data_IF_494617572709
#
_entry.id   IF_494617572709
#
_cell.length_a   1.000
_cell.length_b   1.000
_cell.length_c   1.000
_cell.angle_alpha   90.00
_cell.angle_beta   90.00
_cell.angle_gamma   90.00
#
_symmetry.space_group_name_H-M   'P 1'
#
loop_
_entity.id
_entity.type
_entity.pdbx_description
1 polymer ?
#
# COMPACT_ATOMS: atom_id res chain seq x y z
N UNK A 1 -42.18 25.96 -10.38
CA UNK A 1 -41.71 25.33 -9.85
C UNK A 1 -41.82 24.71 -8.82
N UNK A 2 -42.32 24.14 -7.76
CA UNK A 2 -42.46 23.87 -6.96
C UNK A 2 -41.58 23.14 -6.08
N UNK A 3 -41.16 23.89 -4.87
CA UNK A 3 -39.72 23.24 -3.75
C UNK A 3 -39.94 21.95 -3.83
N UNK A 4 -41.20 21.30 -4.02
CA UNK A 4 -41.35 19.59 -4.02
C UNK A 4 -40.78 18.84 -4.84
N UNK A 5 -40.55 19.52 -6.29
CA UNK A 5 -39.75 18.90 -7.23
C UNK A 5 -38.20 18.99 -6.85
N UNK A 6 -37.86 20.29 -6.46
CA UNK A 6 -35.96 20.05 -5.80
C UNK A 6 -35.76 19.11 -4.73
N UNK A 7 -36.84 18.50 -4.15
CA UNK A 7 -36.73 17.60 -2.58
C UNK A 7 -36.21 15.90 -3.64
N UNK A 8 -37.25 15.57 -4.22
CA UNK A 8 -37.08 14.28 -5.23
C UNK A 8 -35.80 14.07 -6.02
N UNK A 9 -35.25 15.54 -7.10
CA UNK A 9 -33.93 15.60 -7.38
C UNK A 9 -33.00 15.67 -6.37
N UNK A 10 -32.94 15.89 -5.39
CA UNK A 10 -31.61 15.66 -4.82
C UNK A 10 -31.75 14.44 -3.88
N UNK A 11 -32.57 13.74 -3.67
CA UNK A 11 -33.05 12.29 -2.87
C UNK A 11 -32.33 11.41 -4.34
N UNK A 12 -32.81 11.74 -5.40
CA UNK A 12 -32.18 10.96 -6.83
C UNK A 12 -30.74 10.85 -6.97
N UNK A 13 -30.57 12.17 -7.12
CA UNK A 13 -29.04 12.31 -7.24
C UNK A 13 -27.92 11.70 -6.21
N UNK A 14 -28.70 11.71 -4.69
CA UNK A 14 -27.37 10.93 -3.76
C UNK A 14 -27.86 9.64 -3.77
N UNK A 15 -29.02 8.85 -4.05
CA UNK A 15 -29.15 7.65 -4.78
C UNK A 15 -28.11 6.99 -5.76
N UNK A 16 -27.66 7.71 -6.74
CA UNK A 16 -26.95 7.58 -7.60
C UNK A 16 -25.73 7.75 -7.42
N UNK A 17 -25.40 8.57 -6.40
CA UNK A 17 -24.11 8.64 -6.03
C UNK A 17 -23.26 7.14 -5.15
N UNK A 18 -24.01 6.80 -4.62
CA UNK A 18 -24.49 5.43 -3.47
C UNK A 18 -23.75 3.97 -4.70
N UNK A 19 -24.42 4.02 -5.75
CA UNK A 19 -24.40 2.78 -6.75
C UNK A 19 -23.32 2.77 -7.54
N UNK A 20 -22.94 3.79 -7.79
CA UNK A 20 -21.28 3.98 -8.18
C UNK A 20 -20.23 3.15 -7.50
N UNK A 21 -20.70 2.89 -5.79
CA UNK A 21 -19.42 2.16 -5.37
C UNK A 21 -19.13 0.72 -5.32
N UNK A 22 -20.28 0.26 -6.11
CA UNK A 22 -20.66 -1.35 -6.10
C UNK A 22 -20.02 -1.89 -7.08
N UNK A 23 -18.32 -1.73 -6.98
CA UNK A 23 -17.66 -2.62 -8.29
C UNK A 23 -17.57 -3.74 -7.18
N UNK A 24 -18.04 -5.19 -7.97
CA UNK A 24 -17.81 -6.46 -7.69
C UNK A 24 -16.79 -6.60 -8.04
N UNK A 25 -15.76 -6.13 -6.96
CA UNK A 25 -13.94 -7.00 -6.77
C UNK A 25 -14.47 -8.16 -6.49
N UNK A 26 -13.81 -9.41 -7.44
CA UNK A 26 -14.15 -10.95 -7.50
C UNK A 26 -12.71 -11.58 -6.41
N UNK A 27 -12.18 -11.00 -6.21
CA UNK A 27 -11.04 -11.22 -5.74
C UNK A 27 -11.01 -11.43 -4.12
N UNK A 28 -10.23 -12.34 -3.45
CA UNK A 28 -10.83 -12.27 -1.85
C UNK A 28 -10.38 -10.77 -1.53
N UNK A 29 -11.09 -10.59 -0.29
CA UNK A 29 -11.34 -9.61 0.79
C UNK A 29 -10.85 -10.01 2.09
N UNK A 30 -9.64 -9.13 3.13
CA UNK A 30 -9.62 -8.65 4.27
C UNK A 30 -11.22 -8.37 4.99
N UNK A 31 -12.11 -9.22 5.33
CA UNK A 31 -13.05 -8.44 5.83
C UNK A 31 -12.74 -7.24 6.68
N UNK A 32 -11.38 -7.00 7.58
CA UNK A 32 -11.26 -5.63 8.68
C UNK A 32 -9.87 -5.45 8.01
N UNK A 33 -9.73 -3.95 8.07
CA UNK A 33 -8.45 -3.39 7.78
C UNK A 33 -8.13 -2.95 9.68
N UNK A 34 -7.51 -3.90 10.29
CA UNK A 34 -7.18 -4.18 11.71
C UNK A 34 -5.62 -3.47 11.48
N UNK A 35 -5.51 -2.69 12.97
CA UNK A 35 -4.16 -2.43 13.36
C UNK A 35 -3.80 -3.89 14.50
N UNK A 36 -3.16 -4.65 14.26
CA UNK A 36 -2.45 -5.68 14.84
C UNK A 36 -0.92 -5.55 15.37
N UNK A 37 -1.12 -5.79 16.60
CA UNK A 37 0.27 -4.99 16.67
C UNK A 37 1.16 -6.63 17.32
N UNK A 38 0.58 -7.46 17.21
CA UNK A 38 0.91 -9.11 16.90
C UNK A 38 1.19 -9.62 16.05
N UNK A 39 1.87 -9.68 15.00
CA UNK A 39 1.49 -10.59 13.80
C UNK A 39 2.71 -11.58 13.61
N UNK A 40 2.80 -12.93 14.13
CA UNK A 40 3.03 -13.96 14.06
C UNK A 40 4.13 -13.83 12.36
N UNK A 41 5.14 -13.91 12.02
CA UNK A 41 5.96 -14.10 11.45
C UNK A 41 5.83 -15.10 10.53
N UNK A 42 4.65 -15.79 9.87
CA UNK A 42 4.32 -16.97 8.70
C UNK A 42 5.74 -16.99 8.05
N UNK A 43 6.20 -18.11 7.82
CA UNK A 43 7.76 -17.66 6.88
C UNK A 43 6.88 -18.95 6.01
N UNK A 44 6.37 -18.41 4.79
CA UNK A 44 6.16 -19.09 3.89
C UNK A 44 7.27 -19.51 3.04
N UNK A 45 7.66 -20.87 2.96
CA UNK A 45 9.10 -21.50 2.94
C UNK A 45 8.45 -22.20 1.10
N UNK A 46 8.79 -21.39 0.19
CA UNK A 46 8.73 -21.59 -1.41
C UNK A 46 9.82 -22.54 -1.10
N UNK A 47 9.77 -23.93 -2.25
CA UNK A 47 11.06 -25.06 -2.29
C UNK A 47 11.98 -24.13 -3.48
N UNK A 48 12.97 -24.04 -2.83
CA UNK A 48 14.41 -23.77 -3.62
C UNK A 48 14.93 -24.96 -4.33
N UNK A 49 14.72 -24.27 -6.05
CA UNK A 49 15.56 -25.06 -6.68
C UNK A 49 17.08 -24.83 -6.62
N UNK A 50 18.43 -25.92 -6.44
CA UNK A 50 19.63 -25.37 -6.33
C UNK A 50 20.34 -24.81 -7.03
N UNK A 51 20.52 -23.92 -7.34
CA UNK A 51 21.65 -22.97 -8.67
C UNK A 51 23.06 -23.00 -8.14
N UNK A 52 23.96 -23.33 -8.78
CA UNK A 52 25.38 -23.41 -9.04
C UNK A 52 26.04 -22.23 -9.28
N UNK A 53 26.96 -21.68 -8.14
CA UNK A 53 27.42 -20.10 -7.90
C UNK A 53 28.45 -20.48 -8.80
N UNK A 54 28.53 -19.71 -9.96
CA UNK A 54 29.45 -19.40 -10.95
C UNK A 54 30.38 -17.64 -9.90
N UNK A 55 31.74 -18.05 -9.89
CA UNK A 55 32.77 -16.85 -9.42
C UNK A 55 32.80 -15.56 -9.52
N UNK A 56 31.87 -14.92 -10.41
CA UNK A 56 31.10 -13.52 -10.51
C UNK A 56 30.14 -13.06 -9.56
N UNK A 57 30.28 -13.70 -8.25
CA UNK A 57 29.12 -13.36 -7.38
C UNK A 57 29.60 -12.41 -6.41
N UNK A 58 31.33 -12.56 -6.36
CA UNK A 58 32.11 -11.81 -5.11
C UNK A 58 32.25 -10.60 -5.48
N UNK A 59 31.64 -9.59 -6.56
CA UNK A 59 31.63 -8.14 -6.86
C UNK A 59 29.95 -8.14 -6.84
N UNK A 60 29.52 -8.67 -6.44
CA UNK A 60 28.08 -8.33 -5.91
C UNK A 60 27.87 -7.54 -4.52
N UNK A 61 27.90 -6.26 -4.80
CA UNK A 61 27.33 -5.34 -3.60
C UNK A 61 26.43 -6.20 -2.87
N UNK A 62 26.25 -6.22 -1.54
CA UNK A 62 25.77 -7.16 -0.81
C UNK A 62 24.08 -6.75 -0.65
N UNK A 63 23.31 -6.51 -1.11
CA UNK A 63 21.89 -6.13 -1.51
C UNK A 63 21.18 -6.89 -0.73
N UNK A 64 21.48 -7.36 0.70
CA UNK A 64 20.64 -7.95 1.21
C UNK A 64 19.08 -7.25 2.03
N UNK A 65 19.16 -6.21 1.84
CA UNK A 65 18.01 -5.02 1.93
C UNK A 65 17.18 -5.06 1.03
N UNK A 66 15.78 -4.82 1.43
CA UNK A 66 14.83 -3.99 0.10
C UNK A 66 13.57 -3.40 0.42
N UNK A 67 13.21 -2.66 -0.76
CA UNK A 67 11.89 -2.22 -0.36
C UNK A 67 10.66 -2.36 -1.36
N UNK A 68 9.65 -2.84 -0.91
CA UNK A 68 8.59 -3.20 -1.94
C UNK A 68 7.12 -2.23 -2.25
N UNK A 69 7.24 -2.10 -3.06
CA UNK A 69 5.70 -1.44 -3.54
C UNK A 69 5.01 -2.31 -3.35
N UNK A 70 3.57 -2.38 -2.47
CA UNK A 70 2.64 -3.00 -2.64
C UNK A 70 0.93 -2.61 -2.65
N UNK A 71 0.14 -3.31 -3.14
CA UNK A 71 -0.93 -2.98 -3.12
C UNK A 71 -1.75 -4.21 -2.99
N UNK A 72 -2.89 -4.71 -2.39
CA UNK A 72 -3.80 -5.53 -2.23
C UNK A 72 -5.25 -5.20 -2.43
N UNK A 73 -6.01 -6.28 -1.99
CA UNK A 73 -7.31 -6.38 -2.45
C UNK A 73 -7.69 -5.85 -1.09
N UNK A 74 -8.56 -4.98 -0.73
CA UNK A 74 -9.47 -4.61 0.35
C UNK A 74 -10.56 -4.06 0.12
N UNK A 75 -11.50 -4.49 0.85
CA UNK A 75 -13.11 -3.65 1.04
C UNK A 75 -13.11 -3.73 -0.97
N UNK A 76 -13.66 -2.37 -1.57
CA UNK A 76 -14.20 -2.17 -2.49
C UNK A 76 -13.17 -1.53 -3.38
N UNK A 77 -11.95 -0.90 -3.10
CA UNK A 77 -11.01 -0.12 -3.30
C UNK A 77 -9.48 -0.69 -3.43
N UNK A 78 -9.03 -1.37 -2.44
CA UNK A 78 -8.07 -2.01 -2.43
C UNK A 78 -6.87 -0.87 -1.52
N UNK A 79 -5.63 -0.97 -1.08
CA UNK A 79 -5.08 -0.73 -0.01
C UNK A 79 -3.62 -0.51 -1.16
N UNK A 80 -2.97 0.33 -0.61
CA UNK A 80 -1.38 0.47 -1.16
C UNK A 80 -0.34 0.52 0.09
N UNK A 81 0.74 0.01 -0.03
CA UNK A 81 1.47 0.04 1.32
C UNK A 81 2.92 -0.30 0.74
N UNK A 82 3.75 -0.02 1.68
CA UNK A 82 5.12 -0.33 1.18
C UNK A 82 5.61 -1.67 2.37
N UNK A 83 6.24 -2.65 1.87
CA UNK A 83 7.23 -3.80 2.80
C UNK A 83 8.60 -3.27 2.81
N UNK A 84 9.43 -3.27 3.88
CA UNK A 84 10.55 -2.98 3.41
C UNK A 84 11.28 -3.96 4.61
N UNK A 85 12.77 -4.58 4.61
CA UNK A 85 13.18 -5.10 5.32
C UNK A 85 14.72 -5.87 4.51
N UNK A 86 15.07 -6.78 5.51
CA UNK A 86 16.29 -7.58 4.98
C UNK A 86 15.35 -9.28 4.14
N UNK A 87 16.63 -9.44 3.25
CA UNK A 87 16.05 -10.61 2.71
C UNK A 87 17.32 -11.67 3.18
N UNK A 88 16.71 -13.25 3.35
CA UNK A 88 18.14 -14.27 3.43
C UNK A 88 18.66 -15.00 2.14
N UNK A 89 19.68 -15.42 1.93
CA UNK A 89 20.33 -15.76 0.69
C UNK A 89 19.53 -16.28 -0.53
N UNK A 90 18.14 -17.14 0.47
CA UNK A 90 17.12 -17.27 -0.60
C UNK A 90 16.38 -16.61 -1.13
N UNK A 91 16.66 -14.72 -0.77
CA UNK A 91 15.73 -14.01 -1.61
C UNK A 91 14.20 -14.27 -0.41
N UNK A 92 14.38 -14.97 0.80
CA UNK A 92 12.66 -14.78 1.28
C UNK A 92 13.30 -13.54 2.53
N UNK A 93 12.05 -12.99 2.53
CA UNK A 93 11.83 -11.54 3.96
C UNK A 93 12.20 -12.53 4.89
N UNK A 94 12.51 -11.20 5.46
CA UNK A 94 13.27 -11.56 7.04
C UNK A 94 12.80 -10.51 7.97
N UNK A 95 11.52 -10.75 9.14
CA UNK A 95 11.00 -10.12 10.03
C UNK A 95 10.49 -8.38 8.91
N UNK A 96 9.92 -8.89 7.63
CA UNK A 96 9.42 -7.43 7.21
C UNK A 96 8.89 -6.16 8.02
N UNK A 97 9.01 -5.19 8.16
CA UNK A 97 8.34 -4.26 7.91
C UNK A 97 7.28 -3.46 7.65
N UNK A 98 6.01 -3.19 7.81
CA UNK A 98 4.99 -2.43 6.95
C UNK A 98 5.19 -1.32 7.06
N UNK A 99 4.59 -0.04 5.95
CA UNK A 99 3.81 1.31 6.64
C UNK A 99 2.96 1.35 5.38
N UNK A 100 2.16 1.49 5.78
CA UNK A 100 0.79 1.79 4.72
C UNK A 100 0.25 3.33 5.44
N UNK A 101 -0.52 4.11 4.99
CA UNK A 101 -1.93 5.17 5.60
C UNK A 101 -3.28 4.44 5.13
N UNK A 102 -3.64 4.52 6.62
CA UNK A 102 -5.17 4.27 6.86
C UNK A 102 -5.88 4.72 7.45
N UNK A 103 -7.38 4.98 7.76
CA UNK A 103 -8.01 5.41 8.76
C UNK A 103 -7.73 4.89 9.99
N UNK A 104 -7.57 5.40 11.40
CA UNK A 104 -7.46 5.11 12.72
C UNK A 104 -8.30 4.01 13.45
N UNK A 105 -9.05 3.42 12.66
CA UNK A 105 -10.43 3.10 12.96
C UNK A 105 -10.44 1.52 12.15
N UNK A 106 -11.09 0.54 13.01
CA UNK A 106 -11.67 -0.98 12.33
C UNK A 106 -13.27 -0.83 11.48
N UNK A 107 -13.59 0.32 12.34
CA UNK A 107 -14.77 0.86 11.02
C UNK A 107 -14.52 1.39 9.63
N UNK A 108 -15.63 0.53 9.27
CA UNK A 108 -15.89 1.34 7.68
C UNK A 108 -16.86 3.38 8.08
N UNK A 109 -16.92 3.58 8.83
CA UNK A 109 -17.20 4.73 8.72
C UNK A 109 -16.03 6.08 9.01
N UNK A 110 -14.87 5.89 9.27
CA UNK A 110 -13.89 6.59 8.79
C UNK A 110 -13.54 6.91 6.99
N UNK A 111 -13.63 5.54 6.66
CA UNK A 111 -13.44 5.72 5.27
C UNK A 111 -14.70 6.30 4.32
N UNK A 112 -15.65 6.22 4.85
CA UNK A 112 -16.66 7.20 4.12
C UNK A 112 -16.57 8.35 4.21
N UNK A 113 -16.22 9.32 5.92
CA UNK A 113 -16.50 10.31 6.23
C UNK A 113 -15.01 11.14 5.62
N UNK A 114 -13.56 10.28 5.17
CA UNK A 114 -12.59 10.79 4.90
C UNK A 114 -12.52 10.89 2.97
N UNK A 115 -14.01 10.71 2.70
CA UNK A 115 -14.67 11.60 1.35
C UNK A 115 -14.87 13.07 1.53
N UNK A 116 -14.91 13.65 2.47
CA UNK A 116 -15.36 14.96 2.62
C UNK A 116 -14.77 15.70 3.65
N UNK A 117 -14.11 15.13 4.38
CA UNK A 117 -13.20 15.71 5.50
C UNK A 117 -12.26 14.82 5.96
N UNK A 118 -10.65 15.18 6.07
CA UNK A 118 -9.61 14.54 6.46
C UNK A 118 -10.14 14.01 7.96
N UNK A 119 -10.00 12.61 8.26
CA UNK A 119 -10.02 11.91 10.04
C UNK A 119 -8.69 11.15 10.04
N UNK A 120 -8.41 11.14 11.27
CA UNK A 120 -7.01 10.43 11.90
C UNK A 120 -7.06 9.42 11.00
N UNK A 121 -5.52 9.31 10.78
CA UNK A 121 -4.63 8.07 10.22
C UNK A 121 -4.11 7.42 10.97
N UNK A 122 -3.57 6.31 10.93
CA UNK A 122 -2.35 5.35 11.28
C UNK A 122 -1.17 5.21 9.88
N UNK A 123 -0.26 4.91 10.38
CA UNK A 123 1.09 4.56 9.03
C UNK A 123 1.68 3.29 9.91
N UNK A 124 0.95 2.42 8.99
CA UNK A 124 1.70 1.21 10.16
C UNK A 124 1.23 -0.31 9.03
N UNK A 125 1.10 -1.76 9.08
CA UNK A 125 0.78 -2.64 9.12
C UNK A 125 -0.61 -2.72 9.55
N UNK A 126 -1.96 -2.95 8.30
CA UNK A 126 -2.84 -3.03 8.22
C UNK A 126 -2.96 -5.04 7.88
N UNK A 127 -4.42 -5.22 8.14
CA UNK A 127 -4.96 -6.86 8.16
C UNK A 127 -4.64 -6.87 6.45
N UNK A 128 -3.70 -8.23 6.21
CA UNK A 128 -4.00 -8.87 4.81
C UNK A 128 -2.61 -8.08 4.19
N UNK A 129 -2.18 -7.44 4.89
CA UNK A 129 -0.86 -6.34 3.67
C UNK A 129 0.26 -7.71 3.40
N UNK A 130 0.59 -8.56 4.91
CA UNK A 130 1.37 -9.58 4.41
C UNK A 130 1.09 -11.37 3.34
N UNK A 131 0.01 -11.20 3.47
CA UNK A 131 -1.31 -12.27 3.00
C UNK A 131 -0.98 -12.22 1.37
N UNK A 132 -0.14 -13.52 1.04
CA UNK A 132 0.49 -13.07 -0.23
C UNK A 132 -1.16 -13.70 -1.77
N UNK A 133 -2.47 -13.80 -0.98
CA UNK A 133 -3.75 -14.27 -1.37
C UNK A 133 -4.37 -12.82 -1.66
N UNK A 134 -3.90 -11.79 -1.08
CA UNK A 134 -4.56 -10.33 -1.31
C UNK A 134 -3.59 -9.35 -2.32
N UNK A 135 -2.39 -9.60 -2.36
CA UNK A 135 -1.71 -8.68 -3.21
C UNK A 135 -2.25 -8.83 -4.64
N UNK A 136 -1.96 -8.04 -4.71
CA UNK A 136 -2.84 -7.42 -6.25
C UNK A 136 -1.51 -6.73 -7.23
N UNK A 137 -0.75 -6.25 -7.00
CA UNK A 137 0.67 -5.54 -7.44
C UNK A 137 2.00 -5.77 -6.44
N UNK A 138 3.05 -6.10 -7.21
CA UNK A 138 4.13 -5.55 -6.15
C UNK A 138 5.69 -5.42 -7.41
N UNK A 139 6.15 -4.27 -6.71
CA UNK A 139 7.14 -3.94 -7.06
C UNK A 139 8.28 -4.11 -6.35
N UNK A 140 9.40 -4.91 -6.03
CA UNK A 140 10.78 -5.02 -5.48
C UNK A 140 11.46 -4.22 -5.60
N UNK A 141 12.33 -3.27 -4.66
CA UNK A 141 13.72 -3.07 -5.37
C UNK A 141 14.58 -3.19 -4.26
N UNK A 142 15.87 -3.64 -4.73
CA UNK A 142 17.23 -4.13 -3.90
C UNK A 142 17.88 -2.87 -3.23
N UNK A 143 18.16 -2.65 -2.44
CA UNK A 143 18.92 -1.95 -1.63
C UNK A 143 20.27 -2.39 -1.12
N UNK A 144 21.55 -1.78 -0.84
CA UNK A 144 22.83 -1.31 -0.31
C UNK A 144 22.27 -1.54 1.30
N UNK A 145 23.30 -1.68 2.16
CA UNK A 145 22.50 -1.44 3.74
C UNK A 145 22.55 0.29 3.91
N UNK A 146 23.35 1.32 3.07
CA UNK A 146 23.57 2.83 3.25
C UNK A 146 21.68 3.34 2.71
N UNK A 147 21.72 2.66 1.20
CA UNK A 147 20.13 2.93 1.09
C UNK A 147 19.55 2.76 1.46
N UNK A 148 19.18 1.74 2.25
CA UNK A 148 18.38 1.17 3.06
C UNK A 148 17.98 2.14 4.60
N UNK A 149 18.88 2.47 4.94
CA UNK A 149 18.76 3.08 6.12
C UNK A 149 18.43 4.71 5.83
N UNK A 150 18.75 4.82 4.48
CA UNK A 150 18.24 6.31 4.46
C UNK A 150 16.79 6.29 3.78
N UNK A 151 16.12 5.51 3.63
CA UNK A 151 14.93 5.06 2.70
C UNK A 151 14.28 4.67 4.10
N UNK A 152 15.02 4.03 5.36
CA UNK A 152 14.06 3.92 6.22
C UNK A 152 13.83 5.19 7.17
N UNK A 153 14.70 6.00 7.11
CA UNK A 153 14.99 7.43 7.66
C UNK A 153 13.92 8.21 7.03
N UNK A 154 13.48 8.31 6.13
CA UNK A 154 12.64 8.85 4.69
C UNK A 154 11.16 8.71 5.52
N UNK A 155 11.10 7.08 5.14
CA UNK A 155 9.71 6.47 5.59
C UNK A 155 9.48 7.20 7.15
N UNK A 156 10.12 6.72 8.29
CA UNK A 156 9.95 7.39 9.79
C UNK A 156 9.76 8.60 9.75
N UNK A 157 10.26 9.78 9.18
CA UNK A 157 10.13 10.91 8.53
C UNK A 157 8.40 11.34 8.24
N UNK A 158 8.24 10.70 6.78
CA UNK A 158 6.56 10.47 6.54
C UNK A 158 5.70 10.27 7.30
N UNK A 159 5.74 8.86 8.10
CA UNK A 159 4.87 8.13 8.83
C UNK A 159 4.61 9.65 10.16
N UNK A 160 5.74 9.94 10.70
CA UNK A 160 5.34 11.13 11.63
C UNK A 160 4.62 12.38 11.18
N UNK A 161 4.92 12.64 9.69
CA UNK A 161 3.85 13.64 9.30
C UNK A 161 2.54 13.42 9.06
N UNK A 162 2.19 12.13 8.97
CA UNK A 162 1.04 11.41 8.23
C UNK A 162 -0.05 11.31 9.48
N UNK A 163 -0.67 12.36 9.76
CA UNK A 163 -2.00 12.62 11.45
C UNK A 163 -3.36 12.42 10.52
N UNK A 164 -3.43 12.29 9.16
CA UNK A 164 -4.54 12.10 8.82
C UNK A 164 -4.72 11.52 7.34
N UNK A 165 -5.59 10.69 6.83
CA UNK A 165 -5.86 10.31 5.59
C UNK A 165 -7.43 11.14 5.46
N UNK A 166 -7.19 11.21 3.74
CA UNK A 166 -8.64 11.77 3.13
C UNK A 166 -8.47 11.36 1.80
N UNK A 167 -9.27 10.89 1.19
CA UNK A 167 -9.21 10.14 -0.09
C UNK A 167 -8.99 10.67 -1.00
N UNK A 168 -9.38 12.14 -1.19
CA UNK A 168 -8.84 12.72 -2.47
C UNK A 168 -7.86 13.69 -2.49
N UNK A 169 -7.28 14.12 -1.42
CA UNK A 169 -6.36 14.98 -1.13
C UNK A 169 -5.04 13.99 -0.47
N UNK A 170 -4.28 13.41 0.62
CA UNK A 170 -3.89 12.70 1.16
C UNK A 170 -4.09 11.35 1.71
N UNK A 171 -4.23 10.08 0.53
CA UNK A 171 -4.47 8.71 0.48
C UNK A 171 -3.66 7.79 0.50
N UNK A 172 -3.56 6.28 0.98
CA UNK A 172 -2.30 5.58 0.49
C UNK A 172 -1.72 5.82 -0.42
N UNK A 173 -2.02 5.77 -1.76
CA UNK A 173 -1.02 5.72 -2.68
C UNK A 173 -0.19 7.15 -2.70
N UNK A 174 -0.86 8.33 -2.42
CA UNK A 174 -0.13 10.04 -2.20
C UNK A 174 1.12 9.42 -0.51
N UNK A 175 0.61 8.92 0.45
CA UNK A 175 1.59 8.58 1.41
C UNK A 175 3.06 7.33 0.65
N UNK A 176 2.71 6.41 -0.32
CA UNK A 176 3.17 5.53 -1.07
C UNK A 176 4.43 6.17 -2.29
N UNK A 177 3.41 7.59 -2.81
CA UNK A 177 4.30 8.48 -3.10
C UNK A 177 5.06 9.03 -3.04
N UNK A 178 4.64 9.95 -1.84
CA UNK A 178 6.10 10.20 -1.24
C UNK A 178 7.00 9.68 -0.49
N UNK A 179 7.03 8.48 -0.04
CA UNK A 179 7.89 7.35 -0.08
C UNK A 179 8.86 7.23 -1.50
N UNK A 180 8.37 6.77 -2.54
CA UNK A 180 8.74 7.00 -3.91
C UNK A 180 9.52 7.72 -4.36
N UNK A 181 9.05 9.12 -4.36
CA UNK A 181 9.39 10.00 -4.39
C UNK A 181 10.81 10.72 -3.64
N UNK A 182 11.02 10.47 -2.28
CA UNK A 182 12.49 10.68 -1.32
C UNK A 182 13.64 9.71 -1.67
N UNK A 183 13.18 8.81 -2.20
CA UNK A 183 14.00 7.72 -3.46
C UNK A 183 14.20 8.41 -4.70
N UNK A 184 13.83 9.25 -4.98
CA UNK A 184 14.11 10.15 -6.10
C UNK A 184 13.19 9.32 -7.54
N UNK A 185 12.38 8.09 -7.48
CA UNK A 185 11.47 7.99 -8.24
C UNK A 185 10.48 8.82 -8.84
N UNK A 186 9.73 8.93 -9.82
CA UNK A 186 8.62 9.23 -10.82
C UNK A 186 7.46 8.18 -9.96
N UNK A 187 6.68 9.43 -9.85
CA UNK A 187 4.70 8.39 -9.06
C UNK A 187 4.15 9.02 -10.02
N UNK A 188 2.98 8.23 -10.39
CA UNK A 188 2.03 8.46 -11.22
C UNK A 188 0.85 9.20 -9.95
N UNK A 189 -0.20 9.65 -10.88
CA UNK A 189 -1.67 10.37 -10.00
C UNK A 189 -2.24 9.12 -8.71
N UNK A 190 -2.44 9.95 -8.19
CA UNK A 190 -2.52 9.39 -6.22
C UNK A 190 -4.59 8.69 -6.53
N UNK A 191 -5.24 9.16 -7.73
CA UNK A 191 -6.95 9.14 -7.74
C UNK A 191 -6.71 7.72 -8.39
N UNK A 192 -5.64 6.75 -8.81
CA UNK A 192 -5.44 5.55 -9.29
C UNK A 192 -5.72 4.42 -8.48
N UNK A 193 -6.47 3.28 -8.81
CA UNK A 193 -6.97 2.21 -7.88
C UNK A 193 -5.83 2.15 -7.85
N UNK A 194 -5.32 1.00 -6.30
CA UNK A 194 -3.90 0.67 -5.80
C UNK A 194 -3.01 -0.35 -6.68
N UNK A 195 -3.93 -0.86 -7.40
CA UNK A 195 -3.26 -1.87 -8.44
C UNK A 195 -2.65 -1.21 -9.45
N UNK A 196 -3.16 -0.13 -9.83
CA UNK A 196 -2.60 0.32 -11.17
C UNK A 196 -2.02 1.11 -10.67
N UNK A 197 -1.38 1.89 -9.74
CA UNK A 197 -1.03 2.74 -8.86
C UNK A 197 0.60 1.83 -8.57
N UNK A 198 0.95 0.68 -8.19
CA UNK A 198 2.31 0.12 -7.93
C UNK A 198 2.19 -0.25 -9.28
N UNK A 199 1.71 -0.71 -10.43
CA UNK A 199 1.75 -1.26 -11.70
C UNK A 199 2.69 -0.27 -12.45
N UNK A 200 1.53 1.10 -12.54
CA UNK A 200 2.23 2.25 -12.98
C UNK A 200 3.43 2.77 -12.17
N UNK A 201 3.83 2.95 -11.05
CA UNK A 201 5.10 3.19 -10.39
C UNK A 201 6.35 2.43 -10.85
N UNK A 202 5.88 1.03 -11.03
CA UNK A 202 7.13 -0.10 -11.71
C UNK A 202 7.62 1.06 -13.32
N UNK A 203 5.97 0.81 -14.18
CA UNK A 203 6.74 0.92 -15.48
C UNK A 203 7.22 2.27 -15.50
N UNK A 204 7.02 3.95 -14.72
CA UNK A 204 7.40 4.91 -14.98
C UNK A 204 8.96 4.83 -14.38
N UNK A 205 9.66 3.86 -13.95
CA UNK A 205 11.19 3.61 -13.02
C UNK A 205 12.05 2.50 -13.55
N UNK A 206 11.24 1.48 -14.38
CA UNK A 206 11.98 0.35 -15.03
C UNK A 206 11.86 0.14 -16.71
N UNK A 207 11.72 1.01 -17.27
CA UNK A 207 11.48 1.56 -18.51
C UNK A 207 12.43 2.10 -19.55
#
# INVERSE_FOLDING_TARGET
>A
MTLAGYRLACVGLLAFAMAACQSSDKSPQPRFVSVGRDAPASVLTAPAQPQEMTPDAAQRVDKGYFIEFRSRYALSYGHTYVVFGRTNSAGAMINPEVAGLHPASTSNVPYVLGHFVPVPAETGWSDGDLEEEYRSASWRVMLTEAEYKDVVASIRKIQASSQTWQASVYNCNAFVASIAQSMGYKTPGIWLRPQQFVTKLREMNTG
#
